data_IF_542411888844
#
_entry.id   IF_542411888844
#
_cell.length_a   1.000
_cell.length_b   1.000
_cell.length_c   1.000
_cell.angle_alpha   90.00
_cell.angle_beta   90.00
_cell.angle_gamma   90.00
#
_symmetry.space_group_name_H-M   'P 1'
#
loop_
_entity.id
_entity.type
_entity.pdbx_description
1 polymer ?
#
# COMPACT_ATOMS: atom_id res chain seq x y z
N UNK A 1 -38.66 28.71 -12.97
CA UNK A 1 -37.83 27.31 -13.28
C UNK A 1 -36.47 27.40 -13.65
N UNK A 2 -36.52 28.00 -14.61
CA UNK A 2 -34.77 27.76 -15.11
C UNK A 2 -33.96 28.81 -14.50
N UNK A 3 -34.25 29.80 -13.62
CA UNK A 3 -33.47 30.26 -12.29
C UNK A 3 -32.43 29.52 -11.28
N UNK A 4 -33.85 28.58 -10.88
CA UNK A 4 -33.94 27.58 -9.93
C UNK A 4 -33.02 26.22 -9.93
N UNK A 5 -33.35 25.78 -11.02
CA UNK A 5 -32.99 24.68 -11.79
C UNK A 5 -31.17 25.29 -11.99
N UNK A 6 -30.61 26.61 -12.93
CA UNK A 6 -29.46 27.04 -13.06
C UNK A 6 -28.97 27.05 -11.59
N UNK A 7 -29.14 27.49 -10.33
CA UNK A 7 -28.86 27.74 -8.85
C UNK A 7 -28.16 26.17 -8.93
N UNK A 8 -29.44 24.92 -8.89
CA UNK A 8 -28.59 23.39 -8.62
C UNK A 8 -27.49 22.64 -9.16
N UNK A 9 -27.50 23.32 -10.70
CA UNK A 9 -26.60 23.35 -11.56
C UNK A 9 -25.53 23.59 -10.70
N UNK A 10 -25.44 24.89 -10.58
CA UNK A 10 -24.29 25.19 -10.21
C UNK A 10 -23.67 24.97 -8.75
N UNK A 11 -24.28 24.05 -7.71
CA UNK A 11 -24.43 23.68 -6.75
C UNK A 11 -23.66 22.35 -6.49
N UNK A 12 -24.21 21.62 -7.80
CA UNK A 12 -23.83 20.12 -7.97
C UNK A 12 -22.36 20.37 -8.64
N UNK A 13 -21.75 21.43 -9.38
CA UNK A 13 -21.21 21.70 -10.15
C UNK A 13 -19.55 21.80 -8.71
N UNK A 14 -20.06 22.74 -8.18
CA UNK A 14 -19.24 23.23 -6.44
C UNK A 14 -18.79 22.06 -5.50
N UNK A 15 -19.75 21.05 -5.68
CA UNK A 15 -19.53 19.67 -4.64
C UNK A 15 -18.97 18.69 -5.11
N UNK A 16 -19.37 18.97 -7.27
CA UNK A 16 -18.52 17.62 -7.50
C UNK A 16 -16.92 17.38 -7.18
N UNK A 17 -16.33 18.30 -6.64
CA UNK A 17 -14.86 18.58 -6.73
C UNK A 17 -14.76 18.32 -5.58
N UNK A 18 -15.16 18.60 -4.68
CA UNK A 18 -15.62 18.56 -2.82
C UNK A 18 -14.49 17.08 -2.28
N UNK A 19 -14.98 15.73 -3.12
CA UNK A 19 -14.62 14.97 -2.45
C UNK A 19 -12.80 13.94 -2.84
N UNK A 20 -12.86 14.55 -4.43
CA UNK A 20 -11.12 14.32 -4.50
C UNK A 20 -10.08 14.45 -3.37
N UNK A 21 -9.48 13.85 -2.37
CA UNK A 21 -8.66 13.47 -1.59
C UNK A 21 -7.70 13.18 -2.41
N UNK A 22 -6.57 13.88 -1.98
CA UNK A 22 -5.40 12.94 -2.68
C UNK A 22 -4.62 11.85 -2.13
N UNK A 23 -5.03 10.86 -2.00
CA UNK A 23 -4.90 9.38 -1.53
C UNK A 23 -3.64 8.87 -1.83
N UNK A 24 -2.87 9.90 -1.80
CA UNK A 24 -1.38 9.70 -1.86
C UNK A 24 -0.72 9.12 -0.29
N UNK A 25 -0.97 8.37 0.13
CA UNK A 25 0.11 7.68 1.96
C UNK A 25 1.24 8.11 1.46
N UNK A 26 1.99 8.29 2.69
CA UNK A 26 3.68 8.48 2.71
C UNK A 26 3.67 6.86 2.28
N UNK A 27 4.98 6.44 1.72
CA UNK A 27 5.43 4.73 1.35
C UNK A 27 6.00 4.47 2.88
N UNK A 28 5.62 3.10 3.28
CA UNK A 28 5.75 2.62 4.47
C UNK A 28 7.07 2.39 4.91
N UNK A 29 7.69 3.41 5.93
CA UNK A 29 9.28 3.60 6.25
C UNK A 29 9.61 2.37 7.34
N UNK A 30 8.92 1.29 6.98
CA UNK A 30 9.30 0.07 7.93
C UNK A 30 9.97 -0.70 7.36
N UNK A 31 10.91 -1.56 8.23
CA UNK A 31 12.14 -2.69 7.52
C UNK A 31 11.61 -3.99 8.43
N UNK A 32 11.51 -5.17 7.48
CA UNK A 32 11.18 -6.46 7.72
C UNK A 32 12.87 -7.05 7.65
N UNK A 33 13.00 -7.41 8.95
CA UNK A 33 14.48 -8.21 9.25
C UNK A 33 14.31 -9.46 9.92
N UNK A 34 15.30 -10.54 9.51
CA UNK A 34 15.16 -11.76 9.91
C UNK A 34 16.30 -12.84 9.75
N UNK A 35 15.99 -13.84 10.05
CA UNK A 35 16.95 -15.12 10.35
C UNK A 35 16.31 -16.43 9.94
N UNK A 36 17.14 -17.27 8.67
CA UNK A 36 16.60 -18.21 9.15
C UNK A 36 16.96 -19.16 9.61
N UNK A 37 16.86 -20.40 10.32
CA UNK A 37 17.16 -20.85 11.49
C UNK A 37 16.34 -23.03 11.54
N UNK A 38 17.52 -23.22 11.53
CA UNK A 38 17.26 -25.02 11.42
C UNK A 38 16.72 -24.87 12.61
N UNK A 39 15.36 -25.82 13.12
CA UNK A 39 14.77 -26.12 14.04
C UNK A 39 14.93 -27.33 14.91
N UNK A 40 16.15 -28.23 14.21
CA UNK A 40 16.87 -28.76 15.08
C UNK A 40 17.86 -28.40 15.80
N UNK A 41 18.71 -27.60 15.51
CA UNK A 41 20.09 -27.18 15.44
C UNK A 41 20.06 -25.75 16.30
N UNK A 42 18.99 -25.21 16.05
CA UNK A 42 19.05 -23.68 16.34
C UNK A 42 20.30 -22.62 15.45
N UNK A 43 20.98 -23.28 14.60
CA UNK A 43 21.84 -22.39 13.53
C UNK A 43 21.17 -22.05 12.60
N UNK A 44 22.13 -20.90 11.97
CA UNK A 44 21.56 -20.25 10.55
C UNK A 44 21.63 -21.34 9.33
N UNK A 45 20.85 -21.33 8.68
CA UNK A 45 20.47 -21.32 7.36
C UNK A 45 21.79 -20.64 6.39
N UNK A 46 22.86 -21.23 6.13
CA UNK A 46 23.83 -20.81 4.99
C UNK A 46 22.89 -20.72 3.78
N UNK A 47 23.36 -20.32 3.03
CA UNK A 47 22.35 -19.52 1.62
C UNK A 47 23.41 -18.65 0.56
N UNK A 48 23.14 -19.18 -0.62
CA UNK A 48 23.68 -18.58 -1.85
C UNK A 48 22.74 -16.99 -1.74
N UNK A 49 24.15 -15.60 -2.28
CA UNK A 49 23.62 -14.30 -2.33
C UNK A 49 22.97 -14.72 -3.74
N UNK A 50 22.46 -15.01 -4.46
CA UNK A 50 21.88 -15.37 -5.91
C UNK A 50 20.57 -15.55 -5.70
N UNK A 51 19.99 -15.15 -7.36
CA UNK A 51 18.77 -15.74 -7.68
C UNK A 51 18.16 -17.17 -7.08
N UNK A 52 19.16 -17.82 -6.55
CA UNK A 52 18.75 -19.15 -6.79
C UNK A 52 18.96 -20.03 -4.85
N UNK A 53 19.04 -18.61 -4.03
CA UNK A 53 19.06 -18.69 -2.90
C UNK A 53 17.72 -18.79 -1.77
N UNK A 54 17.33 -18.78 -0.80
CA UNK A 54 16.37 -18.55 -0.01
C UNK A 54 15.69 -17.36 -0.15
N UNK A 55 14.17 -17.57 -0.69
CA UNK A 55 13.23 -16.68 -1.15
C UNK A 55 12.28 -16.47 0.09
N UNK A 56 12.48 -14.98 0.50
CA UNK A 56 11.25 -14.56 1.24
C UNK A 56 10.18 -13.69 0.39
N UNK A 57 8.72 -14.23 0.41
CA UNK A 57 7.56 -13.87 -0.10
C UNK A 57 6.77 -13.17 1.05
N UNK A 58 6.69 -11.77 0.69
CA UNK A 58 5.08 -10.85 1.73
C UNK A 58 4.29 -11.38 1.24
N UNK A 59 3.18 -12.56 1.81
CA UNK A 59 2.05 -12.58 1.16
C UNK A 59 1.03 -11.29 1.55
N UNK A 60 -0.06 -11.43 0.52
CA UNK A 60 -1.22 -10.27 0.91
C UNK A 60 -1.72 -11.02 2.62
N UNK A 61 -2.54 -10.02 3.18
CA UNK A 61 -2.51 -9.95 4.46
C UNK A 61 -4.02 -9.92 4.38
#
# INVERSE_FOLDING_TARGET
MKKILNSILLFIVVFAFASCEKDNYDEPGETIKGRVIDAATGEPVLTDQGSEGTRVRAGRA
#
